data_IF_593662362629
#
_entry.id   IF_593662362629
#
_cell.length_a   1.000
_cell.length_b   1.000
_cell.length_c   1.000
_cell.angle_alpha   90.00
_cell.angle_beta   90.00
_cell.angle_gamma   90.00
#
_symmetry.space_group_name_H-M   'P 1'
#
loop_
_entity.id
_entity.type
_entity.pdbx_description
1 polymer ?
#
# COMPACT_ATOMS: atom_id res chain seq x y z
N UNK A 1 -23.77 -1.16 20.40
CA UNK A 1 -22.39 -0.45 21.42
C UNK A 1 -21.36 -1.32 20.34
N UNK A 2 -20.50 -1.42 19.33
CA UNK A 2 -19.34 -1.69 19.34
C UNK A 2 -18.22 -1.72 20.40
N UNK A 3 -18.27 -2.74 21.51
CA UNK A 3 -17.35 -1.96 22.70
C UNK A 3 -16.17 -2.47 22.28
N UNK A 4 -15.37 -1.22 22.46
CA UNK A 4 -13.88 -1.50 22.62
C UNK A 4 -13.25 -1.52 23.93
N UNK A 5 -12.56 -2.38 24.64
CA UNK A 5 -12.03 -2.48 25.72
C UNK A 5 -10.39 -2.20 26.19
N UNK A 6 -10.23 -2.19 27.10
CA UNK A 6 -8.13 -2.28 26.98
C UNK A 6 -8.01 -3.10 28.27
N UNK A 7 -7.66 -4.17 27.99
CA UNK A 7 -7.18 -4.90 29.65
C UNK A 7 -5.72 -4.89 29.18
N UNK A 8 -5.32 -3.87 30.02
CA UNK A 8 -3.73 -3.85 30.25
C UNK A 8 -3.89 -2.98 28.89
N UNK A 9 -2.72 -3.44 28.50
CA UNK A 9 -1.93 -3.50 27.29
C UNK A 9 -2.68 -3.94 25.82
N UNK A 10 -3.63 -4.57 26.10
CA UNK A 10 -4.29 -5.58 25.05
C UNK A 10 -5.52 -5.14 24.69
N UNK A 11 -5.94 -4.58 23.60
CA UNK A 11 -7.22 -4.24 22.87
C UNK A 11 -8.38 -5.30 23.01
N UNK A 12 -9.34 -5.05 23.56
CA UNK A 12 -10.74 -6.17 23.52
C UNK A 12 -11.64 -5.87 22.28
N UNK A 13 -11.97 -6.58 21.68
CA UNK A 13 -13.42 -5.63 20.43
C UNK A 13 -14.40 -6.53 20.90
N UNK A 14 -15.49 -6.21 20.94
CA UNK A 14 -16.63 -6.76 21.44
C UNK A 14 -16.75 -7.81 21.96
N UNK A 15 -15.41 -8.38 22.85
CA UNK A 15 -15.29 -9.15 23.94
C UNK A 15 -15.10 -10.77 22.83
N UNK A 16 -14.66 -10.40 21.47
CA UNK A 16 -14.63 -11.79 20.77
C UNK A 16 -13.14 -11.42 20.35
N UNK A 17 -12.24 -10.44 19.89
CA UNK A 17 -11.20 -9.97 19.47
C UNK A 17 -10.29 -9.91 20.26
N UNK A 18 -8.76 -9.84 20.35
CA UNK A 18 -8.12 -9.66 21.04
C UNK A 18 -6.61 -9.40 20.45
N UNK A 19 -6.53 -8.08 20.70
CA UNK A 19 -4.76 -7.92 20.03
C UNK A 19 -3.94 -7.52 20.89
N UNK A 20 -3.02 -8.36 21.14
CA UNK A 20 -1.97 -8.12 22.39
C UNK A 20 -0.67 -7.58 21.45
N UNK A 21 0.32 -7.13 22.43
CA UNK A 21 1.69 -6.52 21.49
C UNK A 21 2.18 -7.43 21.33
N UNK A 22 2.87 -7.24 19.86
CA UNK A 22 4.11 -6.31 19.42
C UNK A 22 2.39 -5.95 18.45
N UNK A 23 1.59 -6.20 18.42
CA UNK A 23 0.02 -5.69 17.76
C UNK A 23 0.20 -6.26 15.91
N UNK A 24 0.76 -7.34 15.85
CA UNK A 24 0.89 -8.11 14.92
C UNK A 24 -0.40 -8.21 14.30
N UNK A 25 -0.69 -8.86 12.95
CA UNK A 25 -1.79 -10.15 12.33
C UNK A 25 -1.69 -11.21 13.05
N UNK A 26 -0.54 -11.83 13.26
CA UNK A 26 -0.63 -13.07 14.01
C UNK A 26 -0.62 -12.77 15.84
N UNK A 27 -1.18 -11.08 16.15
CA UNK A 27 -1.39 -11.02 17.66
C UNK A 27 -2.77 -11.03 17.55
N UNK A 28 -3.60 -11.23 16.67
CA UNK A 28 -5.01 -11.38 16.56
C UNK A 28 -5.34 -12.12 17.13
N UNK A 29 -6.54 -12.12 18.48
CA UNK A 29 -6.73 -13.81 18.54
C UNK A 29 -8.29 -13.49 19.02
N UNK A 30 -9.04 -15.12 19.18
CA UNK A 30 -10.37 -14.42 18.65
C UNK A 30 -10.81 -16.15 17.93
N UNK A 31 -12.25 -15.73 17.37
CA UNK A 31 -12.81 -16.74 16.50
C UNK A 31 -12.90 -16.39 14.86
N UNK A 32 -11.65 -17.32 14.36
CA UNK A 32 -11.30 -17.05 12.82
C UNK A 32 -12.53 -16.95 11.64
N UNK A 33 -14.03 -17.66 12.06
CA UNK A 33 -14.82 -17.21 11.31
C UNK A 33 -15.47 -16.48 11.90
N UNK A 34 -15.29 -15.14 12.53
CA UNK A 34 -15.83 -14.01 13.14
C UNK A 34 -15.72 -13.01 11.91
N UNK A 35 -16.73 -12.49 11.66
CA UNK A 35 -16.64 -10.94 10.54
C UNK A 35 -15.57 -10.04 11.40
N UNK A 36 -15.92 -10.11 12.88
CA UNK A 36 -14.91 -9.00 13.35
C UNK A 36 -13.35 -9.50 13.41
N UNK A 37 -13.46 -10.80 13.53
CA UNK A 37 -12.06 -10.71 13.71
C UNK A 37 -11.15 -10.95 12.43
N UNK A 38 -12.23 -11.23 11.25
CA UNK A 38 -11.76 -11.08 9.57
C UNK A 38 -11.15 -9.16 9.64
N UNK A 39 -11.89 -8.82 9.87
CA UNK A 39 -12.06 -7.03 9.71
C UNK A 39 -10.97 -6.44 10.80
N UNK A 40 -10.72 -6.54 11.64
CA UNK A 40 -9.64 -6.57 12.45
C UNK A 40 -8.16 -6.73 12.41
N UNK A 41 -8.30 -8.26 11.90
CA UNK A 41 -6.58 -8.72 11.28
C UNK A 41 -6.45 -7.60 9.79
N UNK A 42 -7.51 -7.44 9.12
CA UNK A 42 -7.20 -6.78 7.48
C UNK A 42 -6.91 -5.23 8.19
N UNK A 43 -7.28 -4.83 9.10
CA UNK A 43 -7.00 -3.20 9.59
C UNK A 43 -5.54 -3.61 10.29
N UNK A 44 -5.15 -4.59 10.61
CA UNK A 44 -3.65 -4.35 11.45
C UNK A 44 -2.65 -4.66 10.26
N UNK A 45 -3.07 -5.58 9.15
CA UNK A 45 -2.18 -5.94 8.58
C UNK A 45 -2.09 -5.13 7.62
N UNK A 46 -3.26 -4.11 7.47
CA UNK A 46 -2.92 -2.50 6.76
C UNK A 46 -2.46 -1.53 6.83
N UNK A 47 -2.33 -1.58 8.14
CA UNK A 47 -1.55 -0.34 9.32
C UNK A 47 0.02 -0.63 9.53
N UNK A 48 0.38 -1.87 9.32
CA UNK A 48 1.51 -2.06 9.38
C UNK A 48 1.90 -1.91 7.82
N UNK A 49 1.52 -2.12 6.36
CA UNK A 49 1.82 -2.05 5.80
C UNK A 49 1.85 -0.57 4.87
N UNK A 50 1.08 -0.02 5.90
CA UNK A 50 0.77 1.68 5.49
C UNK A 50 1.74 2.34 6.05
N UNK A 51 2.20 1.71 7.18
CA UNK A 51 3.86 2.23 8.10
C UNK A 51 4.89 2.26 7.12
N UNK A 52 5.07 0.43 6.75
CA UNK A 52 6.41 0.61 6.09
C UNK A 52 6.34 1.61 4.78
N UNK A 53 5.40 1.39 3.91
CA UNK A 53 5.04 2.40 3.02
C UNK A 53 5.29 3.91 3.33
N UNK A 54 4.71 4.33 4.31
CA UNK A 54 5.00 5.76 4.80
C UNK A 54 6.41 6.14 5.42
N UNK A 55 6.79 5.10 5.79
CA UNK A 55 8.31 5.03 6.14
C UNK A 55 9.12 5.30 4.99
N UNK A 56 8.61 4.95 3.59
CA UNK A 56 9.55 5.24 2.71
C UNK A 56 9.16 6.73 1.75
N UNK A 57 7.94 7.74 2.42
CA UNK A 57 7.52 8.42 2.27
C UNK A 57 7.42 9.70 2.90
N UNK A 58 8.47 9.70 3.49
CA UNK A 58 8.73 11.08 4.18
C UNK A 58 10.09 11.77 3.48
N UNK A 59 10.18 11.52 1.93
CA UNK A 59 11.26 12.13 0.85
C UNK A 59 10.90 11.50 -0.60
N UNK A 60 10.72 12.52 -1.13
CA UNK A 60 9.98 12.16 -2.52
C UNK A 60 8.42 12.13 -2.97
N UNK A 61 7.41 13.00 -3.25
CA UNK A 61 6.86 14.00 -4.37
C UNK A 61 5.86 12.58 -5.16
N UNK A 62 4.38 13.66 -5.07
CA UNK A 62 3.13 13.55 -6.28
C UNK A 62 2.69 12.13 -6.43
N UNK A 63 1.15 12.45 -6.37
CA UNK A 63 0.47 12.18 -7.51
C UNK A 63 -1.18 12.40 -7.32
N UNK A 64 -1.52 13.76 -7.26
CA UNK A 64 -2.84 14.00 -7.33
C UNK A 64 -2.97 15.10 -8.47
N UNK A 65 -3.59 14.29 -9.58
CA UNK A 65 -4.62 14.47 -10.57
C UNK A 65 -3.88 15.73 -11.70
N UNK A 66 -3.10 15.44 -12.35
CA UNK A 66 -3.30 16.76 -14.00
C UNK A 66 -3.16 15.72 -15.20
N UNK A 67 -4.38 15.84 -15.81
CA UNK A 67 -4.25 15.24 -17.28
C UNK A 67 -3.64 16.75 -18.04
N UNK A 68 -2.77 16.58 -18.83
CA UNK A 68 -2.02 17.59 -19.32
C UNK A 68 -0.88 16.85 -20.31
N UNK A 69 -1.26 17.21 -21.17
CA UNK A 69 -0.40 17.39 -22.57
C UNK A 69 0.76 16.77 -23.31
N UNK A 70 0.98 15.92 -24.43
CA UNK A 70 1.98 15.89 -25.72
C UNK A 70 3.40 16.16 -25.18
N UNK A 71 4.67 14.96 -25.80
CA UNK A 71 4.90 15.84 -26.56
C UNK A 71 6.08 14.81 -26.80
N UNK A 72 6.38 13.90 -28.09
CA UNK A 72 7.20 12.87 -28.45
C UNK A 72 8.38 13.51 -29.22
N UNK A 73 9.58 13.97 -28.27
CA UNK A 73 10.77 14.97 -28.91
C UNK A 73 11.63 13.48 -29.81
N UNK A 74 11.48 13.08 -31.03
CA UNK A 74 12.50 12.03 -31.79
C UNK A 74 13.19 12.82 -32.64
N UNK A 75 14.72 13.24 -31.59
CA UNK A 75 15.88 13.90 -31.89
C UNK A 75 16.51 12.50 -33.13
N UNK A 76 16.13 12.36 -34.02
CA UNK A 76 17.27 11.39 -35.02
C UNK A 76 18.29 12.43 -35.81
N UNK A 77 18.96 12.80 -35.85
CA UNK A 77 20.14 13.77 -36.86
C UNK A 77 20.25 12.90 -38.16
N UNK A 78 19.83 13.48 -39.42
CA UNK A 78 19.80 12.95 -40.71
C UNK A 78 21.73 12.50 -40.85
N UNK A 79 22.37 12.22 -41.71
CA UNK A 79 23.42 12.01 -42.44
C UNK A 79 23.23 11.10 -43.37
N UNK A 80 23.97 11.65 -44.81
CA UNK A 80 23.32 11.40 -46.24
C UNK A 80 24.34 10.85 -47.06
N UNK A 81 23.81 10.29 -48.46
CA UNK A 81 24.97 9.54 -49.47
C UNK A 81 25.04 9.02 -49.94
N UNK A 82 23.93 8.26 -51.48
CA UNK A 82 24.83 7.68 -52.30
C UNK A 82 25.35 6.11 -52.24
N UNK A 83 25.52 5.65 -53.48
CA UNK A 83 24.81 5.30 -54.58
C UNK A 83 24.59 3.82 -55.31
N UNK A 84 24.10 4.51 -56.49
CA UNK A 84 24.43 3.33 -57.99
C UNK A 84 23.19 1.58 -57.54
N UNK A 85 23.01 1.56 -58.56
CA UNK A 85 22.39 -0.17 -58.79
C UNK A 85 24.06 -1.12 -59.50
N UNK A 86 23.32 -2.36 -59.89
CA UNK A 86 22.72 -3.20 -60.86
C UNK A 86 22.26 -4.39 -60.59
N UNK A 87 21.16 -5.26 -60.86
CA UNK A 87 21.82 -6.05 -62.17
C UNK A 87 20.25 -6.46 -62.57
#
# INVERSE_FOLDING_TARGET
>A
MPEVSWEGKNIVIMNEVTITPPYKADNVKGQSDSKAFIHVRKMVEKHLKDIQSSAISTTNSNNGDSVAQHNNNISVSSNNSSNTTPH
#
